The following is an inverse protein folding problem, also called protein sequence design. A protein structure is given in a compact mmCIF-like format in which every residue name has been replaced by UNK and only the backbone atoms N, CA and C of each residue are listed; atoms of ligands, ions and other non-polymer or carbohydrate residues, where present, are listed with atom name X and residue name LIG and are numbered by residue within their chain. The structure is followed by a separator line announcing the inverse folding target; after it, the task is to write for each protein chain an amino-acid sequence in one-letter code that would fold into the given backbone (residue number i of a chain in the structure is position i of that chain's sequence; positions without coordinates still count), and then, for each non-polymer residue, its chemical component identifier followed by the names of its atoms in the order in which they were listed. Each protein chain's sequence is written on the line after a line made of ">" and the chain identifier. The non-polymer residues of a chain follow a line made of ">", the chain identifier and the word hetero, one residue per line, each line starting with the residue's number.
data_IF_046159016469
#
_entry.id   IF_046159016469
#
_cell.length_a   1.000
_cell.length_b   1.000
_cell.length_c   1.000
_cell.angle_alpha   90.00
_cell.angle_beta   90.00
_cell.angle_gamma   90.00
#
_symmetry.space_group_name_H-M   'P 1'
#
loop_
_entity.id
_entity.type
_entity.pdbx_description
1 polymer ?
#
# COMPACT_ATOMS: atom_id res chain seq x y z
N UNK A 1 45.80 -19.57 -23.24
CA UNK A 1 44.21 -19.79 -23.45
C UNK A 1 43.23 -18.74 -22.76
N UNK A 2 42.98 -17.57 -22.91
CA UNK A 2 41.82 -16.58 -22.43
C UNK A 2 40.86 -17.34 -22.05
N UNK A 3 40.35 -17.64 -20.55
CA UNK A 3 39.03 -17.63 -20.51
C UNK A 3 38.23 -16.21 -20.33
N UNK A 4 37.32 -16.49 -21.05
CA UNK A 4 35.70 -15.62 -20.94
C UNK A 4 35.59 -14.79 -19.59
N UNK A 5 35.17 -13.36 -20.08
CA UNK A 5 34.67 -12.90 -18.23
C UNK A 5 33.34 -13.08 -18.97
N UNK A 6 32.65 -13.55 -17.94
CA UNK A 6 31.18 -13.36 -17.99
C UNK A 6 30.22 -12.31 -17.35
N UNK A 7 29.63 -11.40 -18.75
CA UNK A 7 29.22 -10.24 -18.48
C UNK A 7 27.52 -10.54 -17.84
N UNK A 8 27.49 -10.33 -16.47
CA UNK A 8 26.05 -10.32 -16.06
C UNK A 8 25.27 -8.89 -15.64
N UNK A 9 24.26 -8.38 -16.33
CA UNK A 9 23.05 -7.78 -15.63
C UNK A 9 23.82 -6.20 -15.45
N UNK A 10 23.62 -5.27 -16.94
CA UNK A 10 23.10 -4.49 -16.91
C UNK A 10 21.82 -3.71 -17.13
N UNK A 11 20.89 -4.70 -17.50
CA UNK A 11 19.68 -4.38 -18.13
C UNK A 11 18.40 -3.65 -16.94
N UNK A 12 18.77 -4.15 -15.88
CA UNK A 12 17.86 -3.47 -14.65
C UNK A 12 18.41 -1.45 -14.38
N UNK A 13 19.68 -1.45 -14.90
CA UNK A 13 19.72 0.41 -14.45
C UNK A 13 19.64 0.77 -16.42
N UNK A 14 19.45 0.18 -17.32
CA UNK A 14 18.83 1.09 -18.62
C UNK A 14 17.51 1.50 -17.98
N UNK A 15 16.52 0.57 -17.32
CA UNK A 15 15.09 0.63 -17.35
C UNK A 15 14.83 1.87 -16.45
N UNK A 16 15.60 2.09 -15.84
CA UNK A 16 15.14 3.44 -14.09
C UNK A 16 15.54 4.66 -15.22
N UNK A 17 16.65 4.17 -16.07
CA UNK A 17 17.44 5.61 -16.98
C UNK A 17 16.18 6.27 -17.77
N UNK A 18 15.39 5.46 -18.34
CA UNK A 18 14.05 6.16 -19.06
C UNK A 18 13.18 6.99 -18.86
N UNK A 19 13.26 6.80 -17.42
CA UNK A 19 11.71 7.79 -16.73
C UNK A 19 11.90 8.99 -16.31
N UNK A 20 13.54 9.62 -16.58
CA UNK A 20 14.68 10.63 -15.88
C UNK A 20 14.09 11.55 -16.69
N UNK A 21 13.86 11.63 -17.69
CA UNK A 21 13.90 12.41 -18.84
C UNK A 21 12.27 13.31 -19.74
N UNK A 22 11.60 13.40 -18.81
CA UNK A 22 10.49 14.41 -19.37
C UNK A 22 10.67 15.74 -18.73
N UNK A 23 11.30 17.27 -19.16
CA UNK A 23 10.86 18.41 -19.53
C UNK A 23 11.20 19.49 -17.80
N UNK A 24 12.25 20.12 -17.48
CA UNK A 24 11.88 21.32 -16.85
C UNK A 24 11.10 22.71 -17.41
N UNK A 25 10.52 22.79 -16.62
CA UNK A 25 9.89 24.54 -16.72
C UNK A 25 11.22 25.10 -16.45
N UNK A 26 11.22 26.24 -16.85
CA UNK A 26 12.10 27.10 -16.71
C UNK A 26 11.76 28.36 -15.81
N UNK A 27 13.12 28.79 -15.26
CA UNK A 27 12.64 29.86 -13.74
C UNK A 27 12.06 31.25 -14.54
N UNK A 28 11.58 31.73 -13.42
CA UNK A 28 10.77 33.13 -13.33
C UNK A 28 11.39 33.33 -11.91
N UNK A 29 12.10 34.42 -11.63
CA UNK A 29 12.33 35.19 -10.25
C UNK A 29 11.31 36.26 -9.67
N UNK A 30 11.03 35.58 -8.90
CA UNK A 30 9.85 36.61 -7.74
C UNK A 30 10.24 37.29 -6.84
N UNK A 31 10.11 39.10 -6.26
CA UNK A 31 11.02 38.64 -5.12
C UNK A 31 10.78 38.49 -3.72
N UNK A 32 11.32 38.59 -2.75
CA UNK A 32 11.50 37.64 -1.75
C UNK A 32 10.58 38.90 -1.13
N UNK A 33 9.43 38.18 -0.18
CA UNK A 33 8.86 38.77 1.52
C UNK A 33 9.45 38.72 1.99
N UNK A 34 9.41 40.45 3.18
CA UNK A 34 10.21 40.21 4.38
C UNK A 34 9.63 39.13 5.21
N UNK A 35 10.44 38.56 6.49
CA UNK A 35 9.62 38.09 7.72
C UNK A 35 9.05 38.68 8.58
N UNK A 36 7.72 37.94 8.58
CA UNK A 36 6.77 38.66 9.44
C UNK A 36 6.13 38.04 10.74
N UNK A 37 6.49 38.56 11.43
CA UNK A 37 6.43 37.89 13.31
C UNK A 37 5.21 37.35 12.86
N UNK A 38 5.72 35.80 13.76
CA UNK A 38 5.02 34.55 13.95
C UNK A 38 4.08 34.72 15.25
N UNK A 39 2.36 34.57 15.08
CA UNK A 39 1.97 34.55 16.32
C UNK A 39 2.24 33.18 16.88
N UNK A 40 2.47 33.57 18.37
CA UNK A 40 1.95 32.83 19.69
C UNK A 40 0.75 31.36 19.47
N UNK A 41 1.38 30.47 19.60
CA UNK A 41 0.02 29.37 19.24
C UNK A 41 -0.23 29.08 21.07
N UNK A 42 -1.82 29.80 21.26
CA UNK A 42 -2.62 29.61 22.18
C UNK A 42 -2.81 28.35 22.02
N UNK A 43 -2.93 27.68 23.53
CA UNK A 43 -3.41 25.88 23.72
C UNK A 43 -4.81 25.89 23.70
N UNK A 44 -5.15 24.33 23.36
CA UNK A 44 -6.48 23.93 23.48
C UNK A 44 -7.83 23.74 22.09
N UNK A 45 -8.68 22.59 22.32
CA UNK A 45 -8.72 21.79 22.74
C UNK A 45 -8.36 20.70 21.79
N UNK A 46 -8.36 19.19 22.65
CA UNK A 46 -8.29 17.82 22.29
C UNK A 46 -9.45 17.30 21.40
N UNK A 47 -9.99 16.81 20.19
CA UNK A 47 -10.82 15.89 19.71
C UNK A 47 -11.26 14.52 20.49
N UNK A 48 -11.99 14.58 20.75
CA UNK A 48 -13.17 13.60 21.62
C UNK A 48 -13.07 12.65 20.30
N UNK A 49 -13.04 11.08 20.93
CA UNK A 49 -12.79 10.22 19.69
C UNK A 49 -14.25 10.08 19.31
N UNK A 50 -14.77 10.45 17.57
CA UNK A 50 -15.68 10.14 17.20
C UNK A 50 -15.85 8.84 16.69
N UNK A 51 -16.89 8.21 17.25
CA UNK A 51 -16.75 6.09 16.64
C UNK A 51 -17.74 6.53 15.88
N UNK A 52 -17.33 6.73 14.51
CA UNK A 52 -18.23 6.17 13.14
C UNK A 52 -18.06 4.53 12.71
N UNK A 53 -19.33 4.28 13.71
CA UNK A 53 -19.68 2.63 13.41
C UNK A 53 -20.60 2.49 12.31
N UNK A 54 -19.80 2.27 10.90
CA UNK A 54 -20.41 2.55 9.52
C UNK A 54 -20.79 0.98 9.25
N UNK A 55 -22.01 0.30 9.98
CA UNK A 55 -22.36 -0.89 9.61
C UNK A 55 -22.82 -0.48 8.18
N UNK A 56 -22.09 -1.36 7.12
CA UNK A 56 -22.87 -2.30 5.76
C UNK A 56 -22.85 -3.64 6.06
N UNK A 57 -24.15 -4.36 6.39
CA UNK A 57 -24.31 -5.48 6.59
C UNK A 57 -24.52 -6.00 5.08
N UNK A 58 -23.62 -7.33 4.93
CA UNK A 58 -24.36 -8.56 4.26
C UNK A 58 -23.87 -9.43 4.96
N UNK A 59 -25.04 -9.95 5.98
CA UNK A 59 -24.84 -10.91 6.62
C UNK A 59 -25.28 -12.31 6.05
N UNK A 60 -23.98 -13.08 5.96
CA UNK A 60 -23.71 -14.30 6.63
C UNK A 60 -22.26 -14.86 6.38
N UNK A 61 -21.99 -14.81 7.76
CA UNK A 61 -20.25 -15.43 8.27
C UNK A 61 -20.27 -15.12 9.64
N UNK A 62 -20.19 -16.50 10.11
CA UNK A 62 -19.62 -17.24 11.19
C UNK A 62 -18.34 -16.50 11.79
N UNK A 63 -17.92 -16.16 12.92
CA UNK A 63 -16.64 -15.42 12.83
C UNK A 63 -15.77 -16.22 13.21
N UNK A 64 -15.46 -17.05 12.08
CA UNK A 64 -14.68 -17.66 11.27
C UNK A 64 -12.90 -16.25 11.52
N UNK A 65 -12.15 -17.19 12.11
CA UNK A 65 -10.64 -16.11 11.87
C UNK A 65 -10.46 -15.53 10.87
N UNK A 66 -10.86 -14.95 9.86
CA UNK A 66 -10.65 -14.62 8.30
C UNK A 66 -8.50 -13.87 8.38
N UNK A 67 -7.85 -14.40 8.31
CA UNK A 67 -6.35 -14.27 8.41
C UNK A 67 -6.49 -13.25 7.22
N UNK A 68 -7.35 -12.43 7.11
CA UNK A 68 -7.17 -11.52 5.59
C UNK A 68 -7.61 -10.11 5.78
N UNK A 69 -7.11 -9.34 5.25
CA UNK A 69 -6.93 -7.85 5.08
C UNK A 69 -7.27 -7.33 3.98
N UNK A 70 -8.27 -6.87 3.89
CA UNK A 70 -8.94 -6.43 2.92
C UNK A 70 -8.45 -4.34 3.09
N UNK A 71 -8.19 -4.13 1.65
CA UNK A 71 -7.38 -2.99 0.86
C UNK A 71 -8.72 -2.04 0.55
N UNK A 72 -9.09 -1.17 1.05
CA UNK A 72 -10.11 -0.28 0.42
C UNK A 72 -9.47 1.49 0.57
N UNK A 73 -10.08 2.54 1.39
CA UNK A 73 -9.86 3.96 1.34
C UNK A 73 -9.05 4.24 2.73
N UNK A 74 -8.94 3.57 3.69
CA UNK A 74 -8.71 4.07 4.73
C UNK A 74 -7.17 4.42 4.56
N UNK A 75 -6.21 5.15 5.46
CA UNK A 75 -4.98 5.44 5.55
C UNK A 75 -3.83 4.13 5.39
N UNK A 76 -3.16 4.31 4.36
CA UNK A 76 -2.39 3.06 4.34
C UNK A 76 -1.81 2.25 5.85
N UNK A 77 -1.64 3.31 6.74
CA UNK A 77 -1.20 2.81 7.85
C UNK A 77 -2.24 1.82 8.95
N UNK A 78 -3.29 2.16 8.77
CA UNK A 78 -4.41 1.01 9.16
C UNK A 78 -4.47 -0.32 8.83
N UNK A 79 -4.00 -0.31 7.45
CA UNK A 79 -3.97 -1.99 7.03
C UNK A 79 -2.53 -2.26 7.73
N UNK A 80 -1.17 -1.33 7.55
CA UNK A 80 -0.07 -2.24 8.47
C UNK A 80 -0.62 -2.29 9.48
N UNK A 81 -1.08 -1.32 10.25
CA UNK A 81 -1.21 -2.00 11.67
C UNK A 81 -2.02 -3.11 11.86
N UNK A 82 -2.89 -3.39 10.97
CA UNK A 82 -4.23 -4.57 11.14
C UNK A 82 -3.28 -5.60 11.37
N UNK A 83 -2.31 -5.89 9.80
CA UNK A 83 -1.86 -6.71 9.25
C UNK A 83 -0.93 -7.34 10.70
N UNK A 84 -0.21 -6.20 11.28
CA UNK A 84 0.81 -6.43 12.13
C UNK A 84 0.36 -6.89 13.68
N UNK A 85 -1.05 -6.87 13.74
CA UNK A 85 -1.60 -7.26 14.97
C UNK A 85 -2.10 -9.10 14.66
N UNK A 86 -2.56 -9.02 13.47
CA UNK A 86 -3.04 -10.29 13.11
C UNK A 86 -1.50 -11.73 12.79
N UNK A 87 -0.78 -10.89 12.46
CA UNK A 87 0.91 -11.46 12.29
C UNK A 87 1.25 -11.85 13.85
N UNK A 88 0.96 -10.82 14.67
CA UNK A 88 1.49 -11.49 16.08
C UNK A 88 0.98 -12.58 16.89
N UNK A 89 -0.37 -13.01 16.29
CA UNK A 89 -1.37 -13.83 17.11
C UNK A 89 -0.99 -15.20 15.98
N UNK A 90 -0.68 -15.09 14.57
CA UNK A 90 -0.89 -15.96 13.66
C UNK A 90 0.35 -16.28 12.62
N UNK A 91 0.60 -17.07 11.93
CA UNK A 91 1.78 -16.95 11.06
C UNK A 91 1.56 -16.94 9.46
N UNK A 92 0.37 -16.11 9.18
CA UNK A 92 0.16 -15.69 7.53
C UNK A 92 -1.13 -15.23 7.92
N UNK A 93 -0.70 -14.04 7.25
CA UNK A 93 -2.01 -13.51 6.43
C UNK A 93 -2.29 -12.75 5.17
N UNK A 94 -3.26 -12.95 4.45
CA UNK A 94 -3.73 -12.44 3.27
C UNK A 94 -3.58 -11.23 2.98
N UNK A 95 -3.49 -10.24 2.49
CA UNK A 95 -3.97 -8.56 1.97
C UNK A 95 -4.48 -8.76 0.67
N UNK A 96 -5.91 -8.99 0.85
CA UNK A 96 -6.60 -8.67 -0.19
C UNK A 96 -6.30 -7.04 -1.05
N UNK A 97 -6.73 -6.69 -2.04
CA UNK A 97 -7.30 -5.76 -2.78
C UNK A 97 -7.78 -5.36 -4.36
N UNK A 98 -8.98 -4.92 -4.74
CA UNK A 98 -9.22 -4.76 -6.24
C UNK A 98 -8.96 -3.37 -6.93
N UNK A 99 -9.07 -3.36 -8.40
CA UNK A 99 -9.02 -2.02 -8.80
C UNK A 99 -7.54 -1.42 -8.24
N UNK A 100 -7.50 -0.34 -8.42
CA UNK A 100 -7.36 1.05 -7.94
C UNK A 100 -6.62 1.04 -6.57
N UNK A 101 -6.78 0.20 -5.81
CA UNK A 101 -6.43 -0.63 -4.39
C UNK A 101 -5.18 -1.62 -4.15
N UNK A 102 -4.71 -2.22 -5.46
CA UNK A 102 -3.98 -2.67 -5.38
C UNK A 102 -2.63 -2.35 -5.41
N UNK A 103 -2.36 -0.96 -6.02
CA UNK A 103 -1.20 -0.38 -5.63
C UNK A 103 -0.70 -0.09 -4.10
N UNK A 104 -1.97 0.08 -3.60
CA UNK A 104 -2.21 0.35 -1.98
C UNK A 104 -1.82 -0.66 -0.98
N UNK A 105 -2.57 -2.43 -1.34
CA UNK A 105 -1.73 -3.17 -0.80
C UNK A 105 -0.58 -3.64 -1.22
N UNK A 106 0.04 -3.33 -2.63
CA UNK A 106 1.56 -3.45 -2.55
C UNK A 106 2.06 -2.64 -1.89
N UNK A 107 1.93 -1.51 -1.25
CA UNK A 107 2.68 -0.66 -0.68
C UNK A 107 2.56 -0.92 0.83
N UNK A 108 1.49 -1.70 1.50
CA UNK A 108 0.97 -2.50 2.61
C UNK A 108 2.31 -3.24 2.68
N UNK A 109 2.22 -4.29 1.96
CA UNK A 109 3.56 -5.64 1.79
C UNK A 109 4.48 -5.48 1.73
N UNK A 110 5.03 -4.06 1.13
CA UNK A 110 6.30 -3.78 1.31
C UNK A 110 6.71 -2.88 2.57
N UNK A 111 5.68 -2.38 2.21
CA UNK A 111 6.15 -1.47 4.11
C UNK A 111 6.29 -2.12 5.33
N UNK A 112 5.61 -3.56 5.62
CA UNK A 112 5.77 -4.56 6.62
C UNK A 112 7.48 -5.71 6.27
N UNK A 113 7.90 -5.97 4.87
CA UNK A 113 8.60 -6.57 4.89
C UNK A 113 9.93 -5.26 4.75
N UNK A 114 10.02 -4.43 4.16
CA UNK A 114 11.24 -3.54 4.44
C UNK A 114 11.42 -2.88 6.02
N UNK A 115 10.10 -2.18 6.49
CA UNK A 115 10.26 -1.72 7.96
C UNK A 115 10.59 -2.67 8.89
N UNK A 116 10.24 -4.17 8.62
CA UNK A 116 10.30 -5.19 9.81
C UNK A 116 11.34 -6.11 9.55
N UNK A 117 12.32 -6.26 8.56
CA UNK A 117 13.66 -7.10 8.29
C UNK A 117 13.70 -7.50 9.34
N UNK A 118 14.26 -7.24 10.43
CA UNK A 118 14.17 -7.51 11.81
C UNK A 118 13.30 -8.63 11.84
N UNK A 119 12.07 -8.68 12.06
CA UNK A 119 11.34 -9.60 12.92
C UNK A 119 10.76 -10.55 11.89
N UNK A 120 11.48 -10.79 10.53
CA UNK A 120 11.52 -11.82 9.13
C UNK A 120 10.35 -12.03 8.64
N UNK A 121 9.51 -10.98 8.52
CA UNK A 121 7.91 -11.27 7.44
C UNK A 121 8.90 -11.24 6.16
N UNK A 122 7.84 -12.13 5.30
CA UNK A 122 8.04 -12.58 3.98
C UNK A 122 6.88 -12.84 3.40
N UNK A 123 7.10 -12.18 1.65
CA UNK A 123 6.40 -12.64 1.37
C UNK A 123 6.00 -14.09 0.60
N UNK A 124 5.18 -14.63 1.39
CA UNK A 124 4.82 -16.30 0.43
C UNK A 124 4.77 -16.52 -0.84
N UNK A 125 3.30 -15.83 -1.03
CA UNK A 125 2.44 -15.99 -2.20
C UNK A 125 1.57 -14.78 -2.85
N UNK A 126 1.83 -14.59 -4.30
CA UNK A 126 1.47 -13.70 -4.46
C UNK A 126 0.09 -13.89 -5.58
N UNK A 127 -1.28 -13.83 -5.14
CA UNK A 127 -2.72 -14.59 -6.41
C UNK A 127 -2.72 -13.38 -7.57
N UNK A 128 -3.05 -13.55 -8.41
CA UNK A 128 -3.81 -12.09 -9.24
C UNK A 128 -4.88 -12.76 -10.19
N UNK A 129 -6.05 -12.11 -10.11
CA UNK A 129 -7.28 -12.90 -10.69
C UNK A 129 -8.44 -11.80 -11.34
N UNK A 130 -9.54 -12.00 -11.90
CA UNK A 130 -10.29 -11.07 -12.66
C UNK A 130 -12.16 -11.21 -11.82
N UNK A 131 -12.39 -10.40 -11.31
CA UNK A 131 -13.88 -10.88 -11.52
C UNK A 131 -14.75 -9.52 -12.03
N UNK A 132 -15.58 -10.46 -12.99
CA UNK A 132 -16.62 -9.59 -13.17
C UNK A 132 -17.64 -9.08 -11.97
N UNK A 133 -17.87 -7.53 -12.32
CA UNK A 133 -18.53 -6.94 -11.59
C UNK A 133 -20.47 -6.25 -12.48
N UNK A 134 -21.06 -6.13 -11.31
CA UNK A 134 -22.18 -5.23 -12.41
C UNK A 134 -21.99 -3.96 -11.57
N UNK A 135 -21.87 -3.20 -12.51
CA UNK A 135 -21.92 -1.95 -12.53
C UNK A 135 -23.03 -0.71 -12.02
N UNK A 136 -22.86 -0.02 -11.53
CA UNK A 136 -24.67 0.58 -11.12
C UNK A 136 -24.96 0.86 -12.07
N UNK A 137 -24.70 1.41 -13.47
CA UNK A 137 -25.23 1.27 -15.25
C UNK A 137 -25.92 -0.19 -15.52
N UNK A 138 -25.88 -1.18 -15.02
CA UNK A 138 -26.15 -2.34 -15.20
C UNK A 138 -24.92 -3.20 -15.96
N UNK A 139 -24.20 -2.86 -16.55
CA UNK A 139 -23.19 -2.96 -17.57
C UNK A 139 -21.73 -3.87 -16.61
N UNK A 140 -21.73 -5.26 -16.80
CA UNK A 140 -20.56 -6.04 -16.36
C UNK A 140 -19.60 -5.39 -16.74
N UNK A 141 -18.54 -5.32 -15.69
CA UNK A 141 -16.90 -4.80 -16.07
C UNK A 141 -16.35 -5.52 -15.46
N UNK A 142 -14.87 -6.19 -15.41
CA UNK A 142 -13.54 -6.93 -15.37
C UNK A 142 -13.08 -6.19 -14.19
N UNK A 143 -12.55 -6.40 -12.74
CA UNK A 143 -12.06 -5.91 -12.43
C UNK A 143 -11.06 -6.74 -11.32
N UNK A 144 -9.84 -6.11 -11.60
CA UNK A 144 -8.41 -6.65 -11.41
C UNK A 144 -8.49 -7.55 -9.75
N UNK A 145 -8.16 -8.45 -9.40
CA UNK A 145 -7.97 -8.76 -7.58
C UNK A 145 -6.44 -9.15 -7.56
N UNK A 146 -5.88 -8.69 -6.47
CA UNK A 146 -4.99 -8.92 -5.81
C UNK A 146 -4.79 -9.89 -4.78
N UNK A 147 -4.43 -11.09 -4.40
CA UNK A 147 -4.27 -11.59 -2.91
C UNK A 147 -2.39 -11.42 -2.47
N UNK A 148 -1.85 -11.19 -1.40
CA UNK A 148 -0.66 -11.06 -1.29
C UNK A 148 -0.61 -11.86 0.45
N UNK A 149 0.10 -12.81 0.02
CA UNK A 149 0.22 -13.48 1.58
C UNK A 149 1.71 -12.76 2.42
N UNK A 150 1.79 -12.87 3.34
CA UNK A 150 2.30 -12.39 4.46
C UNK A 150 2.51 -13.48 5.44
N UNK A 151 3.80 -14.23 5.56
CA UNK A 151 4.41 -14.77 6.72
C UNK A 151 5.21 -14.51 8.25
N UNK A 152 5.34 -15.03 8.65
CA UNK A 152 6.25 -15.29 9.87
C UNK A 152 7.41 -16.23 9.33
N UNK A 153 8.83 -15.65 9.13
CA UNK A 153 9.85 -17.25 9.43
C UNK A 153 10.11 -17.27 10.26
#
# INVERSE_FOLDING_TARGET
>A
MKLSDTKKSKDAEDILSEFGSRAKPQSKSEPTPEPTPEPTPEPTPEPTPENNSGESSDSNAIPEDRNVIFVGTKPIMTYVSATLTQLSTRTTVTIKARGKRITQAVDVSQMITKRMDSVGYVISDVRISSDSLTSQDGKQRNVSNMEIDITKN
#
